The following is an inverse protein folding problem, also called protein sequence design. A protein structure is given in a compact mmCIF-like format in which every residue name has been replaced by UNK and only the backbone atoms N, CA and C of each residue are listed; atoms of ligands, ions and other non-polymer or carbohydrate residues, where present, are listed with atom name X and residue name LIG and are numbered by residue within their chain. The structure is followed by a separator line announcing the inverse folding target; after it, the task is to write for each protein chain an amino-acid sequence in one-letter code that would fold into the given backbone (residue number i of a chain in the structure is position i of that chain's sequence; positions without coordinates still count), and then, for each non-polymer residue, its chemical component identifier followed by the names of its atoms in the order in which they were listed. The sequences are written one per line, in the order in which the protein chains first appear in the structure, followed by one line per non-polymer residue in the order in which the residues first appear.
data_IF_580086240421
#
_entry.id   IF_580086240421
#
_cell.length_a   1.000
_cell.length_b   1.000
_cell.length_c   1.000
_cell.angle_alpha   90.00
_cell.angle_beta   90.00
_cell.angle_gamma   90.00
#
_symmetry.space_group_name_H-M   'P 1'
#
loop_
_entity.id
_entity.type
_entity.pdbx_description
1 polymer ?
#
# COMPACT_ATOMS: atom_id res chain seq x y z
N UNK A 1 27.36 -13.51 -24.37
CA UNK A 1 26.37 -12.40 -24.30
C UNK A 1 26.08 -12.16 -23.02
N UNK A 2 26.70 -10.79 -22.30
CA UNK A 2 26.23 -10.62 -21.14
C UNK A 2 24.78 -10.06 -20.58
N UNK A 3 24.20 -11.00 -19.59
CA UNK A 3 23.11 -10.35 -19.30
C UNK A 3 24.05 -9.22 -18.06
N UNK A 4 23.78 -8.49 -18.57
CA UNK A 4 24.33 -7.07 -17.58
C UNK A 4 22.87 -6.84 -16.73
N UNK A 5 22.74 -8.08 -15.65
CA UNK A 5 20.97 -7.66 -14.50
C UNK A 5 21.12 -6.49 -13.85
N UNK A 6 20.20 -5.99 -15.06
CA UNK A 6 19.83 -4.39 -14.05
C UNK A 6 19.90 -4.67 -12.58
N UNK A 7 20.62 -3.54 -11.91
CA UNK A 7 20.26 -3.56 -10.22
C UNK A 7 18.76 -3.23 -9.92
N UNK A 8 17.93 -3.67 -8.81
CA UNK A 8 17.22 -3.09 -8.48
C UNK A 8 17.28 -1.47 -8.05
N UNK A 9 16.91 -0.64 -8.83
CA UNK A 9 17.53 1.08 -8.26
C UNK A 9 16.30 1.31 -7.38
N UNK A 10 16.67 1.75 -6.08
CA UNK A 10 15.43 2.14 -5.58
C UNK A 10 15.23 1.20 -3.62
N UNK A 11 14.79 2.14 -2.92
CA UNK A 11 14.37 1.83 -1.73
C UNK A 11 13.22 0.92 -1.57
N UNK A 12 13.02 0.16 -0.62
CA UNK A 12 11.81 -0.17 0.07
C UNK A 12 12.40 -0.48 1.81
N UNK A 13 11.15 0.69 2.26
CA UNK A 13 11.53 0.18 3.81
C UNK A 13 9.96 -0.37 4.16
N UNK A 14 9.47 -0.93 4.93
CA UNK A 14 8.28 -1.29 5.17
C UNK A 14 8.39 -1.81 6.93
N UNK A 15 7.37 -1.38 7.71
CA UNK A 15 7.44 -1.45 8.36
C UNK A 15 5.79 -1.18 9.27
N UNK A 16 5.28 -2.42 10.05
CA UNK A 16 3.86 -2.50 10.54
C UNK A 16 4.02 -1.92 12.27
N UNK A 17 3.12 -0.88 12.20
CA UNK A 17 3.04 -0.22 13.94
C UNK A 17 1.68 -1.05 14.36
N UNK A 18 1.82 -1.80 15.28
CA UNK A 18 0.54 -2.57 15.68
C UNK A 18 -0.23 -1.38 16.39
N UNK A 19 0.34 -0.81 17.01
CA UNK A 19 -0.94 0.47 17.82
C UNK A 19 -1.44 1.06 16.97
N UNK A 20 -1.16 1.28 15.96
CA UNK A 20 -1.81 2.27 14.93
C UNK A 20 -2.58 1.37 13.89
N UNK A 21 -2.59 0.03 13.85
CA UNK A 21 -3.09 -0.80 12.83
C UNK A 21 -2.73 -0.38 11.17
N UNK A 22 -1.62 0.22 11.05
CA UNK A 22 -0.98 1.10 9.98
C UNK A 22 0.57 0.05 9.70
N UNK A 23 0.50 -0.01 8.07
CA UNK A 23 1.57 -0.69 7.61
C UNK A 23 2.39 0.43 6.69
N UNK A 24 3.82 1.33 7.48
CA UNK A 24 4.16 1.84 6.95
C UNK A 24 4.62 1.49 5.57
N UNK A 25 5.10 2.50 4.38
CA UNK A 25 5.61 2.04 3.36
C UNK A 25 6.28 3.45 2.71
N UNK A 26 8.12 2.95 2.69
CA UNK A 26 8.43 3.94 1.90
C UNK A 26 8.96 3.72 0.94
N UNK A 27 9.08 4.20 -0.37
CA UNK A 27 9.12 3.59 -1.79
C UNK A 27 9.92 4.86 -2.04
N UNK A 28 11.55 4.52 -3.03
CA UNK A 28 11.95 5.48 -3.23
C UNK A 28 12.24 4.62 -5.11
N UNK A 29 12.11 5.51 -5.92
CA UNK A 29 11.73 4.73 -7.17
C UNK A 29 13.58 4.69 -8.27
N UNK A 30 13.46 4.50 -9.43
CA UNK A 30 12.45 3.59 -10.36
C UNK A 30 12.02 2.43 -9.93
N UNK A 31 10.35 2.24 -10.09
CA UNK A 31 9.75 1.02 -10.31
C UNK A 31 9.77 0.12 -10.83
N UNK A 32 10.95 -0.40 -11.28
CA UNK A 32 11.35 -1.35 -12.79
C UNK A 32 10.89 -2.98 -12.00
N UNK A 33 11.10 -4.27 -12.83
CA UNK A 33 10.65 -5.44 -12.03
C UNK A 33 11.52 -6.01 -11.06
N UNK A 34 12.60 -5.87 -10.92
CA UNK A 34 13.18 -5.59 -10.13
C UNK A 34 13.07 -5.13 -8.43
N UNK A 35 12.39 -4.52 -8.73
CA UNK A 35 12.10 -3.40 -7.90
C UNK A 35 10.48 -3.77 -6.77
N UNK A 36 9.93 -4.86 -7.85
CA UNK A 36 8.53 -5.14 -7.17
C UNK A 36 8.72 -6.49 -7.01
N UNK A 37 9.86 -7.28 -7.19
CA UNK A 37 10.29 -8.39 -6.51
C UNK A 37 10.71 -8.15 -5.35
N UNK A 38 12.08 -7.07 -5.18
CA UNK A 38 12.01 -6.58 -3.72
C UNK A 38 10.97 -6.22 -2.75
N UNK A 39 10.18 -5.37 -3.59
CA UNK A 39 8.54 -4.56 -2.57
C UNK A 39 8.23 -5.80 -1.92
N UNK A 40 8.01 -7.04 -3.14
CA UNK A 40 7.16 -8.08 -2.22
C UNK A 40 7.88 -8.93 -1.54
N UNK A 41 9.43 -9.09 -1.16
CA UNK A 41 10.05 -9.74 -0.50
C UNK A 41 10.12 -8.39 1.49
N UNK A 42 10.22 -7.42 0.81
CA UNK A 42 10.14 -6.42 2.34
C UNK A 42 8.76 -6.54 2.93
N UNK A 43 8.13 -5.61 1.99
CA UNK A 43 6.23 -5.26 2.45
C UNK A 43 5.91 -6.94 2.31
N UNK A 44 6.13 -7.79 1.47
CA UNK A 44 5.29 -9.22 2.25
C UNK A 44 5.65 -10.02 3.17
N UNK A 45 6.41 -10.27 3.93
CA UNK A 45 7.03 -10.33 5.03
C UNK A 45 6.76 -9.24 6.27
N UNK A 46 6.79 -8.22 6.01
CA UNK A 46 5.93 -7.14 7.29
C UNK A 46 4.24 -7.76 7.22
N UNK A 47 3.71 -7.73 6.03
CA UNK A 47 2.45 -7.90 5.95
C UNK A 47 1.88 -9.28 6.21
N UNK A 48 3.26 -10.22 6.44
CA UNK A 48 2.60 -11.90 6.93
C UNK A 48 2.64 -11.61 8.87
N UNK A 49 3.44 -10.31 8.90
CA UNK A 49 3.12 -10.29 10.41
C UNK A 49 2.14 -9.51 11.33
N UNK A 50 1.37 -9.55 10.16
CA UNK A 50 0.31 -8.74 10.39
C UNK A 50 -1.42 -9.38 11.21
N UNK A 51 -1.63 -9.61 12.19
CA UNK A 51 -2.48 -10.36 13.33
C UNK A 51 -3.73 -9.37 13.46
N UNK A 52 -4.16 -8.58 12.85
CA UNK A 52 -5.25 -7.86 12.92
C UNK A 52 -6.06 -8.07 11.53
N UNK A 53 -7.62 -8.17 11.75
CA UNK A 53 -8.80 -8.35 10.93
C UNK A 53 -8.61 -6.71 9.90
N UNK A 54 -8.70 -5.79 10.43
CA UNK A 54 -8.39 -4.25 9.54
C UNK A 54 -7.16 -4.08 9.62
N UNK A 55 -6.45 -3.40 8.72
CA UNK A 55 -5.32 -2.69 8.63
C UNK A 55 -5.57 -1.71 7.44
N UNK A 56 -4.97 -0.81 7.81
CA UNK A 56 -4.31 0.61 6.39
C UNK A 56 -3.39 0.28 5.87
N UNK A 57 -2.65 0.98 4.82
CA UNK A 57 -1.52 1.24 4.49
C UNK A 57 -1.38 2.44 4.19
N UNK A 58 -0.32 2.92 4.17
CA UNK A 58 0.44 4.15 4.11
C UNK A 58 1.30 3.80 3.20
N UNK A 59 1.05 4.62 2.03
CA UNK A 59 2.60 4.79 1.05
C UNK A 59 3.11 5.96 0.51
N UNK A 60 4.03 6.18 1.29
CA UNK A 60 5.62 7.02 0.98
C UNK A 60 6.20 6.92 -0.32
N UNK A 61 6.08 7.98 -1.51
CA UNK A 61 6.33 8.05 -2.44
C UNK A 61 7.78 8.49 -2.77
N UNK A 62 8.83 8.70 -2.89
CA UNK A 62 10.25 9.63 -3.28
C UNK A 62 10.93 9.61 -4.32
N UNK A 63 10.82 10.46 -4.90
CA UNK A 63 11.30 10.60 -6.66
C UNK A 63 10.42 10.26 -7.43
N UNK A 64 10.95 10.64 -8.56
CA UNK A 64 10.63 9.92 -10.00
C UNK A 64 10.37 8.91 -10.00
N UNK A 65 8.95 8.35 -9.33
CA UNK A 65 8.70 6.91 -9.81
C UNK A 65 7.49 7.19 -11.05
N UNK A 66 8.97 6.37 -12.28
CA UNK A 66 8.59 5.55 -13.21
C UNK A 66 8.62 4.22 -13.28
N UNK A 67 6.89 3.98 -13.81
CA UNK A 67 6.97 2.77 -13.43
C UNK A 67 6.43 2.04 -15.36
N UNK A 68 6.93 1.09 -15.62
CA UNK A 68 6.67 0.42 -16.91
C UNK A 68 5.33 -0.53 -16.43
N UNK A 69 4.51 -0.40 -17.92
CA UNK A 69 3.04 -0.90 -17.63
C UNK A 69 2.97 -2.66 -17.08
N UNK A 70 4.09 -3.71 -17.10
CA UNK A 70 4.46 -4.65 -16.61
C UNK A 70 3.87 -4.52 -15.11
N UNK A 71 4.76 -3.65 -14.72
CA UNK A 71 4.53 -3.09 -12.63
C UNK A 71 3.11 -2.98 -12.17
N UNK A 72 2.33 -2.54 -13.06
CA UNK A 72 0.96 -2.24 -12.68
C UNK A 72 0.58 -3.29 -12.45
N UNK A 73 0.31 -5.01 -13.53
CA UNK A 73 0.01 -6.03 -13.09
C UNK A 73 0.23 -6.64 -11.94
N UNK A 74 1.61 -6.44 -11.39
CA UNK A 74 2.09 -6.77 -10.15
C UNK A 74 1.63 -6.01 -9.02
N UNK A 75 1.35 -4.74 -9.40
CA UNK A 75 0.64 -3.74 -7.97
C UNK A 75 -0.80 -4.42 -7.99
N UNK A 76 -1.58 -4.73 -9.02
CA UNK A 76 -2.92 -5.50 -8.91
C UNK A 76 -2.77 -6.45 -8.17
N UNK A 77 -2.09 -7.26 -8.47
CA UNK A 77 -1.95 -8.76 -8.09
C UNK A 77 -1.75 -7.99 -6.32
N UNK A 78 -0.76 -7.24 -5.85
CA UNK A 78 -0.23 -7.07 -4.53
C UNK A 78 -1.23 -6.47 -3.42
N UNK A 79 -1.92 -5.66 -4.30
CA UNK A 79 -3.28 -5.08 -3.96
C UNK A 79 -4.86 -6.08 -3.57
N UNK A 80 -4.99 -6.99 -4.77
CA UNK A 80 -5.44 -7.94 -4.27
C UNK A 80 -5.59 -8.96 -3.00
N UNK A 81 -4.74 -9.63 -2.89
CA UNK A 81 -3.87 -10.31 -1.92
C UNK A 81 -4.18 -9.45 -0.52
N UNK A 82 -3.36 -8.37 -0.31
CA UNK A 82 -3.63 -7.59 0.34
C UNK A 82 -5.11 -7.20 1.23
N UNK A 83 -5.74 -7.04 0.27
CA UNK A 83 -7.22 -6.92 0.76
C UNK A 83 -7.65 -8.23 1.24
N UNK A 84 -7.37 -9.51 0.01
CA UNK A 84 -8.01 -10.69 0.69
C UNK A 84 -7.71 -10.84 2.23
N UNK A 85 -6.19 -10.32 3.05
CA UNK A 85 -5.92 -10.10 4.23
C UNK A 85 -5.86 -9.05 5.26
N UNK A 86 -7.21 -8.61 4.90
CA UNK A 86 -7.60 -7.87 5.19
C UNK A 86 -7.41 -5.74 5.23
N UNK A 87 -6.30 -6.17 4.10
CA UNK A 87 -5.99 -4.10 3.59
C UNK A 87 -8.27 -3.33 4.03
N UNK A 88 -7.97 -2.26 4.26
CA UNK A 88 -9.52 -1.64 4.36
C UNK A 88 -9.75 -0.41 3.93
N UNK A 89 -8.21 0.29 3.64
CA UNK A 89 -7.49 1.41 2.48
C UNK A 89 -6.51 1.97 2.46
N UNK A 90 -6.13 2.23 1.46
CA UNK A 90 -4.14 2.89 0.91
C UNK A 90 -4.15 4.02 0.92
N UNK A 91 -3.56 4.85 2.18
CA UNK A 91 -3.36 6.32 1.98
C UNK A 91 -1.75 6.61 0.93
N UNK A 92 -1.68 7.44 -0.07
CA UNK A 92 -0.84 7.27 -1.02
C UNK A 92 -0.35 9.05 -0.95
N UNK A 93 1.38 9.41 -0.18
CA UNK A 93 1.51 10.68 -0.29
C UNK A 93 3.05 10.70 -1.32
N UNK A 94 2.87 11.08 -2.32
CA UNK A 94 4.04 11.74 -3.57
C UNK A 94 4.35 13.07 -2.66
N UNK A 95 6.09 12.69 -2.48
CA UNK A 95 6.63 14.04 -2.43
C UNK A 95 7.55 14.43 -2.97
N UNK A 96 7.54 13.88 -4.32
CA UNK A 96 7.93 15.34 -5.31
C UNK A 96 6.80 15.62 -6.24
N UNK A 97 6.85 16.74 -6.71
CA UNK A 97 5.52 17.39 -7.48
C UNK A 97 5.78 16.97 -9.19
N UNK A 98 7.22 16.71 -9.23
CA UNK A 98 7.42 16.52 -10.59
C UNK A 98 7.30 14.94 -11.07
N UNK A 99 6.61 14.87 -12.07
CA UNK A 99 6.17 13.38 -12.44
C UNK A 99 4.91 13.10 -11.37
N UNK A 100 3.99 13.76 -10.53
CA UNK A 100 2.98 13.38 -9.74
C UNK A 100 2.02 13.00 -10.69
N UNK A 101 1.80 13.65 -11.46
CA UNK A 101 0.61 13.37 -12.82
C UNK A 101 0.66 12.08 -13.59
N UNK A 102 2.12 11.29 -13.82
CA UNK A 102 1.82 10.17 -14.45
C UNK A 102 2.10 9.08 -13.37
N UNK A 103 2.41 9.39 -11.92
CA UNK A 103 2.54 8.55 -10.91
C UNK A 103 1.06 8.28 -10.58
N UNK A 104 0.11 9.44 -10.22
CA UNK A 104 -1.53 9.18 -10.30
C UNK A 104 -1.78 8.33 -11.09
N UNK A 105 -1.57 8.15 -12.61
CA UNK A 105 -2.00 7.00 -13.74
C UNK A 105 -1.81 6.03 -13.01
N UNK A 106 -0.27 5.63 -12.95
CA UNK A 106 0.63 4.59 -12.61
C UNK A 106 -0.78 4.23 -11.43
N UNK A 107 -0.79 4.58 -10.23
CA UNK A 107 -1.33 4.52 -8.65
C UNK A 107 -3.35 3.97 -9.35
N UNK A 108 -3.74 4.78 -10.09
CA UNK A 108 -5.09 4.53 -10.71
C UNK A 108 -5.09 4.01 -11.26
N UNK A 109 -4.22 2.92 -11.96
CA UNK A 109 -4.57 1.74 -12.40
C UNK A 109 -4.33 0.40 -12.34
N UNK A 110 -3.30 0.69 -11.03
CA UNK A 110 -3.47 -0.52 -9.81
C UNK A 110 -4.38 -0.42 -9.03
N UNK A 111 -5.22 0.40 -8.42
CA UNK A 111 -6.05 0.44 -7.86
C UNK A 111 -7.59 0.48 -8.80
N UNK A 112 -7.50 0.39 -10.04
CA UNK A 112 -9.05 0.75 -10.98
C UNK A 112 -9.67 -0.84 -10.52
N UNK A 113 -9.01 -2.07 -10.61
CA UNK A 113 -9.73 -3.28 -10.20
C UNK A 113 -10.44 -3.56 -9.26
N UNK A 114 -9.55 -2.76 -8.33
CA UNK A 114 -9.71 -3.11 -6.77
C UNK A 114 -11.14 -1.94 -6.35
N UNK A 115 -12.07 -2.47 -4.78
CA UNK A 115 -13.01 -1.77 -4.07
C UNK A 115 -12.35 -0.99 -3.31
N UNK A 116 -11.23 -0.81 -3.28
CA UNK A 116 -10.21 -0.85 -1.92
C UNK A 116 -10.43 1.01 -1.81
N UNK A 117 -10.66 1.44 -0.91
CA UNK A 117 -10.76 2.86 -0.59
C UNK A 117 -9.17 3.58 -1.01
N UNK A 118 -8.68 4.29 -1.84
CA UNK A 118 -7.21 4.76 -1.45
C UNK A 118 -7.53 6.35 -1.70
N UNK A 119 -6.67 6.74 -1.04
CA UNK A 119 -6.17 8.37 -1.45
C UNK A 119 -4.94 8.86 -1.22
N UNK A 120 -5.16 10.24 -2.15
CA UNK A 120 -3.62 10.84 -2.03
C UNK A 120 -3.61 11.91 -1.02
N UNK A 121 -2.41 12.45 -0.77
CA UNK A 121 -2.43 13.51 0.44
C UNK A 121 -1.27 14.22 -0.05
N UNK A 122 -0.92 15.33 0.50
CA UNK A 122 0.67 15.85 0.10
C UNK A 122 1.37 16.05 1.62
N UNK A 123 0.64 15.62 2.61
CA UNK A 123 1.29 15.08 4.21
C UNK A 123 0.98 13.94 4.75
N UNK A 124 1.68 13.55 5.44
CA UNK A 124 1.89 11.56 6.20
C UNK A 124 1.00 11.66 7.14
N UNK A 125 0.97 13.10 7.95
CA UNK A 125 -0.17 13.38 9.13
C UNK A 125 -1.22 13.27 8.66
N UNK A 126 -1.72 13.99 7.25
CA UNK A 126 -2.76 14.08 7.19
C UNK A 126 -3.03 12.45 6.21
N UNK A 127 -2.40 11.64 5.68
CA UNK A 127 -2.85 10.23 5.40
C UNK A 127 -3.07 9.49 6.71
N UNK A 128 -1.88 9.33 7.66
CA UNK A 128 -2.35 8.03 8.79
C UNK A 128 -3.90 9.28 9.86
N UNK A 129 -4.04 10.68 9.74
CA UNK A 129 -5.64 10.74 10.11
C UNK A 129 -6.51 9.98 9.44
N UNK A 130 -6.09 10.51 7.91
CA UNK A 130 -7.55 9.18 7.43
C UNK A 130 -7.48 7.77 7.56
N UNK A 131 -6.45 7.21 7.60
CA UNK A 131 -6.26 6.09 7.95
C UNK A 131 -6.76 5.70 9.44
N UNK A 132 -6.45 6.16 10.35
CA UNK A 132 -7.22 6.02 11.65
C UNK A 132 -8.80 6.14 11.39
N UNK A 133 -9.26 6.88 11.00
CA UNK A 133 -10.57 7.40 11.09
C UNK A 133 -11.61 6.09 10.77
N UNK A 134 -10.95 5.88 8.90
CA UNK A 134 -11.25 4.09 8.49
C UNK A 134 -11.16 3.23 9.44
N UNK A 135 -9.92 3.27 10.03
CA UNK A 135 -9.59 2.01 10.60
C UNK A 135 -10.83 1.74 12.01
N UNK A 136 -11.30 2.99 12.65
CA UNK A 136 -12.29 3.11 13.72
C UNK A 136 -13.19 3.27 13.16
N UNK A 137 -13.88 3.04 12.17
CA UNK A 137 -15.17 2.92 11.70
C UNK A 137 -15.30 1.30 11.32
N UNK A 138 -13.97 0.94 10.55
CA UNK A 138 -14.28 -0.37 10.09
C UNK A 138 -14.10 -1.05 11.69
N UNK A 139 -13.38 -1.19 12.58
CA UNK A 139 -13.25 -1.82 13.60
C UNK A 139 -14.65 -1.75 14.41
N UNK A 140 -15.05 -0.81 14.45
CA UNK A 140 -16.67 -0.56 15.67
C UNK A 140 -17.82 -1.40 14.11
N UNK A 141 -17.77 -1.18 13.15
CA UNK A 141 -18.47 -2.62 12.25
C UNK A 141 -18.30 -3.57 12.30
N UNK A 142 -16.84 -4.31 12.79
CA UNK A 142 -16.66 -5.61 12.85
C UNK A 142 -17.17 -6.09 14.28
N UNK A 143 -17.01 -4.80 15.59
CA UNK A 143 -17.67 -5.35 16.54
C UNK A 143 -19.33 -5.68 16.85
N UNK A 144 -20.23 -4.56 15.54
CA UNK A 144 -21.55 -4.90 15.92
C UNK A 144 -21.91 -6.05 15.42
N UNK A 145 -21.55 -6.65 14.36
CA UNK A 145 -21.37 -7.75 13.50
C UNK A 145 -21.17 -8.93 14.47
N UNK A 146 -20.11 -8.89 15.34
CA UNK A 146 -19.96 -10.09 16.37
C UNK A 146 -20.91 -9.89 17.91
N UNK A 147 -21.69 -8.77 17.85
CA UNK A 147 -22.76 -8.47 18.88
C UNK A 147 -23.74 -9.43 18.44
N UNK A 148 -24.14 -9.16 17.48
CA UNK A 148 -25.80 -9.63 16.78
C UNK A 148 -25.83 -10.87 16.68
N UNK A 149 -24.45 -11.39 16.26
CA UNK A 149 -24.65 -13.32 16.51
C UNK A 149 -24.31 -14.08 17.81
N UNK A 150 -23.89 -13.15 18.49
CA UNK A 150 -23.80 -13.67 20.03
C UNK A 150 -25.31 -13.83 20.87
N UNK A 151 -26.64 -13.84 20.22
CA UNK A 151 -27.71 -12.98 20.55
C UNK A 151 -28.61 -13.97 20.06
N UNK A 152 -28.29 -14.81 18.74
CA UNK A 152 -29.28 -15.88 18.45
C UNK A 152 -28.66 -17.28 19.10
#
# INVERSE_FOLDING_TARGET
MDREKFKAHGEVRAQFLEAKGILFIDLVGPFNLEFMQKYEGVVGLERKKIDQPCWGSLVNVHGLALAPMEATISGQAIVAKATSTGLIATAIVLHESEGKALQKIFWSRVYASSQLPYKYFDATEEAEAWLSDKLFISTQACKIDQRARVKE
#
